data_IF_588770970316
#
_entry.id   IF_588770970316
#
_cell.length_a   1.000
_cell.length_b   1.000
_cell.length_c   1.000
_cell.angle_alpha   90.00
_cell.angle_beta   90.00
_cell.angle_gamma   90.00
#
_symmetry.space_group_name_H-M   'P 1'
#
loop_
_entity.id
_entity.type
_entity.pdbx_description
1 polymer ?
#
# COMPACT_ATOMS: atom_id res chain seq x y z
N UNK A 1 13.94 0.69 -3.18
CA UNK A 1 12.26 0.81 -3.31
C UNK A 1 11.64 0.18 -3.85
N UNK A 2 10.30 -0.14 -3.55
CA UNK A 2 9.70 -1.31 -3.95
C UNK A 2 7.53 -0.60 -4.20
N UNK A 3 6.99 -0.26 -5.35
CA UNK A 3 5.92 -0.28 -5.36
C UNK A 3 5.16 -0.99 -4.46
N UNK A 4 4.04 -0.87 -3.90
CA UNK A 4 3.45 -1.81 -3.00
C UNK A 4 2.23 -0.84 -2.98
N UNK A 5 0.73 -2.60 -3.81
CA UNK A 5 -0.19 -2.11 -3.44
C UNK A 5 -0.55 -2.84 -2.59
N UNK A 6 -2.06 -2.48 -1.40
CA UNK A 6 -2.44 -2.95 -0.42
C UNK A 6 -4.11 -2.77 -0.97
N UNK A 7 -5.25 -3.83 -1.41
CA UNK A 7 -5.93 -3.76 -1.62
C UNK A 7 -7.10 -4.31 -0.64
N UNK A 8 -8.26 -4.31 -0.16
CA UNK A 8 -8.86 -5.19 0.84
C UNK A 8 -10.10 -6.01 0.00
N UNK A 9 -9.92 -5.94 -1.11
CA UNK A 9 -10.35 -7.15 -2.12
C UNK A 9 -9.16 -8.12 -2.10
N UNK A 10 -10.02 -9.27 -1.43
CA UNK A 10 -9.99 -10.53 -1.22
C UNK A 10 -10.64 -11.59 -1.88
N UNK A 11 -10.73 -12.41 -2.61
CA UNK A 11 -11.61 -13.66 -3.80
C UNK A 11 -12.20 -14.77 -2.37
N UNK A 12 -13.39 -14.39 -2.07
CA UNK A 12 -13.75 -15.31 -1.26
C UNK A 12 -14.24 -14.60 0.05
N UNK A 13 -13.95 -13.67 0.09
CA UNK A 13 -14.37 -12.72 1.35
C UNK A 13 -15.50 -11.26 1.48
N UNK A 14 -16.52 -11.17 1.92
CA UNK A 14 -17.62 -10.33 1.75
C UNK A 14 -16.87 -9.28 2.04
N UNK A 15 -17.23 -7.96 1.02
CA UNK A 15 -17.27 -6.51 1.19
C UNK A 15 -17.67 -6.21 1.86
N UNK A 16 -17.00 -5.04 2.67
CA UNK A 16 -17.45 -4.23 3.23
C UNK A 16 -17.32 -3.04 3.15
N UNK A 17 -17.96 -1.66 3.69
CA UNK A 17 -17.07 -0.07 3.66
C UNK A 17 -16.13 0.28 4.69
N UNK A 18 -14.39 0.11 3.77
CA UNK A 18 -13.48 0.05 4.06
C UNK A 18 -13.01 1.00 4.21
N UNK A 19 -12.03 1.86 5.26
CA UNK A 19 -11.03 2.70 5.09
C UNK A 19 -9.65 2.37 4.90
N UNK A 20 -9.03 2.42 4.39
CA UNK A 20 -7.21 1.81 4.56
C UNK A 20 -6.49 2.61 4.79
N UNK A 21 -5.38 2.74 6.05
CA UNK A 21 -4.41 3.45 6.24
C UNK A 21 -3.05 2.63 6.04
N UNK A 22 -2.14 3.46 5.30
CA UNK A 22 -0.63 3.19 5.39
C UNK A 22 0.70 3.82 5.93
N UNK A 23 1.26 3.57 6.98
CA UNK A 23 2.10 4.19 7.24
C UNK A 23 3.41 3.83 7.73
N UNK A 24 4.46 4.48 7.83
CA UNK A 24 5.76 4.04 8.79
C UNK A 24 5.66 3.59 10.31
N UNK A 25 6.00 2.02 10.67
CA UNK A 25 5.96 2.56 12.15
C UNK A 25 6.23 2.88 12.84
N UNK A 26 5.55 3.19 13.96
CA UNK A 26 5.94 4.00 15.21
C UNK A 26 5.62 3.41 16.34
N UNK A 27 6.34 3.52 17.60
CA UNK A 27 6.32 2.55 18.79
C UNK A 27 4.40 3.07 19.36
N UNK A 28 4.19 2.04 18.89
CA UNK A 28 2.11 1.63 19.41
C UNK A 28 1.61 1.75 18.04
N UNK A 29 0.27 1.45 18.17
CA UNK A 29 -0.90 1.59 17.53
C UNK A 29 -1.27 2.82 17.49
N UNK A 30 -1.21 3.70 16.78
CA UNK A 30 -1.89 5.31 16.13
C UNK A 30 -2.73 6.05 17.37
N UNK A 31 -2.56 6.12 18.13
CA UNK A 31 -3.21 7.46 19.19
C UNK A 31 -3.22 8.93 17.94
N UNK A 32 -2.88 9.16 17.10
CA UNK A 32 -3.01 9.62 16.27
C UNK A 32 -1.80 9.25 15.03
N UNK A 33 -2.59 9.39 14.18
CA UNK A 33 -2.29 8.78 12.64
C UNK A 33 -0.83 9.96 12.46
N UNK A 34 0.09 9.64 11.23
CA UNK A 34 1.42 10.58 11.09
C UNK A 34 1.03 11.22 10.06
N UNK A 35 1.14 12.72 9.78
CA UNK A 35 1.17 13.25 8.81
C UNK A 35 1.31 12.76 7.44
N UNK A 36 2.15 11.61 7.16
CA UNK A 36 2.32 11.11 5.88
C UNK A 36 1.76 9.93 5.73
N UNK A 37 0.58 9.71 6.39
CA UNK A 37 -0.75 8.70 6.27
C UNK A 37 -0.58 8.68 4.88
N UNK A 38 -0.31 7.07 3.68
CA UNK A 38 -1.46 6.65 2.82
C UNK A 38 -3.00 6.38 3.02
N UNK A 39 -4.04 7.05 2.75
CA UNK A 39 -5.04 6.30 3.01
C UNK A 39 -6.18 6.56 1.46
N UNK A 40 -7.12 5.83 1.88
CA UNK A 40 -8.19 5.39 0.77
C UNK A 40 -9.29 4.68 1.06
N UNK A 41 -10.42 5.00 0.87
CA UNK A 41 -11.31 4.14 1.24
C UNK A 41 -12.73 3.95 0.45
N UNK A 42 -12.75 4.21 -1.07
CA UNK A 42 -13.27 3.53 -1.74
C UNK A 42 -12.35 3.28 -3.60
N UNK A 43 -11.12 3.46 -3.51
CA UNK A 43 -10.14 2.78 -4.49
C UNK A 43 -9.82 1.84 -5.13
N UNK A 44 -10.56 0.88 -4.31
CA UNK A 44 -10.25 -1.13 -4.64
C UNK A 44 -10.87 -1.43 -6.44
N UNK A 45 -10.36 -1.85 -6.61
CA UNK A 45 -10.72 -2.29 -8.50
C UNK A 45 -11.58 -2.86 -8.34
N UNK A 46 -12.23 -3.78 -7.01
CA UNK A 46 -13.33 -5.14 -7.03
C UNK A 46 -14.44 -3.85 -6.47
N UNK A 47 -14.68 -2.62 -6.11
CA UNK A 47 -15.59 -2.01 -6.08
C UNK A 47 -16.03 -2.11 -4.56
N UNK A 48 -17.70 -1.79 -4.66
CA UNK A 48 -17.90 -2.39 -3.20
C UNK A 48 -17.61 -2.03 -1.89
N UNK A 49 -17.26 -0.37 -2.14
CA UNK A 49 -16.84 1.06 -0.93
C UNK A 49 -15.21 0.14 -0.73
N UNK A 50 -14.38 -0.65 -1.10
CA UNK A 50 -13.52 -1.51 -0.69
C UNK A 50 -12.18 -0.64 -0.93
N UNK A 51 -11.51 -0.49 -0.24
CA UNK A 51 -10.37 0.23 -0.21
C UNK A 51 -8.70 -0.28 -0.52
N UNK A 52 -7.88 1.01 -2.04
CA UNK A 52 -7.15 0.11 -2.17
C UNK A 52 -6.08 1.60 -2.03
N UNK A 53 -4.74 1.38 -1.93
CA UNK A 53 -3.63 2.11 -1.58
C UNK A 53 -2.53 1.42 -2.40
N UNK A 54 -1.43 3.11 -3.06
CA UNK A 54 -0.50 2.28 -3.57
C UNK A 54 0.69 3.31 -3.26
N UNK A 55 1.61 2.87 -3.10
CA UNK A 55 3.05 3.68 -2.09
C UNK A 55 4.27 3.08 -2.48
N UNK A 56 5.26 4.06 -2.62
CA UNK A 56 6.52 3.43 -2.68
C UNK A 56 7.25 3.42 -1.17
N UNK A 57 7.24 1.68 -0.70
CA UNK A 57 7.74 1.19 -0.06
C UNK A 57 9.66 1.75 0.01
N UNK A 58 10.23 2.05 1.17
CA UNK A 58 11.35 2.49 1.56
C UNK A 58 11.90 0.74 2.19
N UNK A 59 13.54 0.39 1.49
CA UNK A 59 13.82 -0.75 2.09
C UNK A 59 13.97 -0.51 3.59
N UNK A 60 14.18 -1.50 4.63
CA UNK A 60 14.24 -1.87 5.72
C UNK A 60 13.27 -0.95 6.84
N UNK A 61 12.31 -0.40 6.17
CA UNK A 61 11.38 0.56 6.52
C UNK A 61 10.19 -0.51 7.09
N UNK A 62 9.55 -1.04 7.95
CA UNK A 62 8.57 -1.44 8.38
C UNK A 62 7.30 -0.82 8.42
N UNK A 63 5.90 -1.01 7.90
CA UNK A 63 4.82 -0.43 7.26
C UNK A 63 3.50 -0.85 8.75
N UNK A 64 3.09 -0.08 9.39
CA UNK A 64 1.74 -0.19 9.22
C UNK A 64 0.63 -0.31 8.78
N UNK A 65 -0.43 -1.47 8.72
CA UNK A 65 -1.13 -1.22 7.43
C UNK A 65 -3.00 -1.33 8.79
N UNK A 66 -3.30 -0.56 8.58
CA UNK A 66 -5.04 -0.30 9.50
C UNK A 66 -5.89 -0.38 8.50
N UNK A 67 -7.14 -1.21 8.64
CA UNK A 67 -8.15 -1.38 7.81
C UNK A 67 -9.18 -1.57 8.71
N UNK A 68 -10.11 -0.33 8.71
CA UNK A 68 -11.29 0.04 9.79
C UNK A 68 -12.14 0.08 8.59
N UNK A 69 -13.85 0.47 9.51
CA UNK A 69 -14.75 0.52 9.01
C UNK A 69 -15.05 2.35 8.75
N UNK A 70 -15.40 2.91 7.02
CA UNK A 70 -15.97 4.05 7.20
C UNK A 70 -16.75 4.70 7.98
N UNK A 71 -17.53 3.79 8.17
CA UNK A 71 -18.99 4.08 9.40
C UNK A 71 -18.91 3.31 10.93
N UNK A 72 -19.58 3.67 11.99
CA UNK A 72 -19.39 2.56 12.86
C UNK A 72 -20.27 1.04 12.60
N UNK A 73 -21.18 1.14 11.49
CA UNK A 73 -21.69 0.14 11.12
C UNK A 73 -21.39 -0.43 10.00
N UNK A 74 -20.21 0.11 9.05
CA UNK A 74 -19.76 -0.68 8.30
C UNK A 74 -18.56 -1.53 8.99
N UNK A 75 -19.09 -2.96 9.04
CA UNK A 75 -18.23 -4.04 9.85
C UNK A 75 -17.86 -5.03 9.09
N UNK A 76 -17.24 -6.18 8.97
CA UNK A 76 -16.91 -7.65 8.45
C UNK A 76 -15.42 -7.79 8.87
N UNK A 77 -15.00 -9.45 8.44
CA UNK A 77 -13.53 -10.08 8.09
C UNK A 77 -12.63 -8.65 7.64
N UNK A 78 -11.69 -8.55 8.29
CA UNK A 78 -10.51 -7.71 7.59
C UNK A 78 -9.52 -8.70 6.96
N UNK A 79 -9.45 -8.06 5.37
CA UNK A 79 -9.04 -9.25 5.01
C UNK A 79 -8.32 -8.14 3.83
N UNK A 80 -6.63 -8.26 3.16
CA UNK A 80 -5.80 -7.64 2.38
C UNK A 80 -5.29 -8.39 1.66
N UNK A 81 -4.97 -8.00 0.21
CA UNK A 81 -4.22 -8.59 -0.51
C UNK A 81 -2.99 -7.61 -0.59
N UNK A 82 -1.76 -7.90 -0.93
CA UNK A 82 -0.12 -7.07 -0.55
C UNK A 82 0.24 -7.80 -2.04
N UNK A 83 0.33 -6.75 -3.03
CA UNK A 83 1.40 -7.12 -4.03
C UNK A 83 2.57 -5.91 -4.45
N UNK A 84 3.62 -6.64 -4.54
CA UNK A 84 4.76 -5.61 -5.21
C UNK A 84 5.05 -5.86 -6.09
N UNK A 85 5.21 -4.17 -6.97
CA UNK A 85 5.80 -4.24 -8.18
C UNK A 85 7.48 -3.87 -8.12
N UNK A 86 8.15 -3.93 -9.37
CA UNK A 86 9.36 -2.88 -9.58
C UNK A 86 9.04 -1.37 -8.98
N UNK A 87 10.08 -1.02 -8.23
CA UNK A 87 10.47 0.51 -8.84
C UNK A 87 9.34 1.02 -9.73
N UNK A 88 8.70 2.46 -9.59
CA UNK A 88 8.34 3.20 -10.70
C UNK A 88 9.26 4.22 -10.93
N UNK A 89 10.30 3.78 -12.08
CA UNK A 89 11.24 4.38 -11.94
C UNK A 89 10.85 5.11 -13.58
N UNK A 90 10.30 6.99 -13.34
CA UNK A 90 10.14 7.23 -14.30
C UNK A 90 11.10 8.55 -14.94
N UNK A 91 12.66 7.69 -14.28
CA UNK A 91 13.46 8.12 -14.86
C UNK A 91 14.73 7.16 -15.08
N UNK A 92 14.76 5.98 -15.36
CA UNK A 92 15.79 5.34 -15.95
C UNK A 92 16.55 5.78 -17.15
N UNK A 93 17.74 6.78 -16.49
CA UNK A 93 19.14 6.67 -17.25
C UNK A 93 19.52 5.53 -17.65
N UNK A 94 19.63 5.49 -18.29
CA UNK A 94 20.55 3.71 -19.31
C UNK A 94 21.39 3.98 -19.01
N UNK A 95 22.36 3.21 -17.84
CA UNK A 95 23.47 3.47 -17.73
C UNK A 95 24.19 2.61 -18.82
N UNK A 96 24.98 3.54 -19.74
CA UNK A 96 25.81 2.84 -20.49
C UNK A 96 26.63 2.07 -20.32
N UNK A 97 26.52 0.83 -20.61
CA UNK A 97 27.52 -0.36 -20.97
C UNK A 97 29.28 0.58 -21.31
N UNK A 98 29.75 1.21 -20.16
CA UNK A 98 31.45 1.05 -20.21
C UNK A 98 31.90 -0.24 -20.42
N UNK A 99 32.25 -0.72 -21.96
CA UNK A 99 33.12 -1.85 -22.07
C UNK A 99 34.83 -0.92 -22.10
N UNK A 100 35.52 -1.38 -21.05
CA UNK A 100 36.63 -1.19 -20.98
C UNK A 100 37.35 -2.32 -21.83
N UNK A 101 37.92 -1.86 -22.75
CA UNK A 101 38.88 -3.24 -23.69
C UNK A 101 40.04 -2.43 -23.08
N UNK A 102 40.57 -3.14 -22.53
CA UNK A 102 42.46 -3.85 -22.36
C UNK A 102 42.77 -4.68 -23.90
N UNK A 103 43.21 -4.13 -24.82
CA UNK A 103 44.45 -4.31 -25.37
C UNK A 103 44.86 -4.01 -26.11
#
# INVERSE_FOLDING_TARGET
MRSITIDTCVAGVNAWDTVLYVFPAQGGACTSCPSNVVYDDQGSVCGQDRSRVTFNASAGVDYLVVVEGYTPSSCGVPAINVTSGPPNIISALAATPTTSAWA
#
